data_IF_337252831555
#
_entry.id   IF_337252831555
#
_cell.length_a   1.000
_cell.length_b   1.000
_cell.length_c   1.000
_cell.angle_alpha   90.00
_cell.angle_beta   90.00
_cell.angle_gamma   90.00
#
_symmetry.space_group_name_H-M   'P 1'
#
loop_
_entity.id
_entity.type
_entity.pdbx_description
1 polymer ?
#
# COMPACT_ATOMS: atom_id res chain seq x y z
N UNK A 1 -2.68 -21.40 -11.97
CA UNK A 1 -1.68 -21.70 -12.97
C UNK A 1 -0.72 -20.74 -12.68
N UNK A 2 -1.11 -19.68 -13.54
CA UNK A 2 -0.28 -18.23 -13.95
C UNK A 2 0.14 -18.35 -12.59
N UNK A 3 -0.25 -18.03 -11.32
CA UNK A 3 0.71 -17.55 -10.15
C UNK A 3 1.30 -18.98 -9.53
N UNK A 4 1.39 -20.15 -9.72
CA UNK A 4 2.31 -21.24 -9.59
C UNK A 4 3.44 -21.10 -10.70
N UNK A 5 3.82 -20.65 -12.14
CA UNK A 5 4.62 -20.15 -12.52
C UNK A 5 5.12 -19.22 -12.37
N UNK A 6 4.46 -18.04 -11.99
CA UNK A 6 4.98 -16.58 -11.38
C UNK A 6 5.88 -17.03 -10.54
N UNK A 7 5.83 -18.17 -9.59
CA UNK A 7 6.29 -18.27 -8.49
C UNK A 7 7.87 -19.01 -8.44
N UNK A 8 7.51 -20.27 -9.43
CA UNK A 8 8.36 -21.34 -9.63
C UNK A 8 9.51 -20.37 -10.53
N UNK A 9 9.46 -19.39 -11.21
CA UNK A 9 10.22 -19.44 -12.49
C UNK A 9 10.14 -20.32 -13.54
N UNK A 10 9.72 -21.46 -13.44
CA UNK A 10 9.28 -22.51 -14.37
C UNK A 10 8.17 -23.38 -14.53
N UNK A 11 7.85 -23.15 -16.25
CA UNK A 11 6.62 -24.31 -16.20
C UNK A 11 6.74 -25.67 -15.99
N UNK A 12 7.75 -26.28 -15.66
CA UNK A 12 8.10 -27.66 -15.52
C UNK A 12 7.69 -27.94 -13.68
N UNK A 13 8.15 -27.03 -13.30
CA UNK A 13 8.09 -26.82 -11.73
C UNK A 13 6.49 -26.24 -11.17
N UNK A 14 5.75 -25.79 -12.24
CA UNK A 14 4.22 -25.26 -11.74
C UNK A 14 3.68 -26.39 -12.40
N UNK A 15 3.92 -27.39 -13.02
CA UNK A 15 3.29 -28.67 -13.20
C UNK A 15 3.53 -29.58 -12.64
N UNK A 16 4.34 -29.29 -11.72
CA UNK A 16 4.73 -30.84 -10.58
C UNK A 16 3.89 -30.09 -9.26
N UNK A 17 3.95 -29.38 -9.02
CA UNK A 17 3.61 -28.50 -7.99
C UNK A 17 1.96 -28.68 -8.21
N UNK A 18 1.10 -28.24 -9.11
CA UNK A 18 0.04 -28.73 -9.49
C UNK A 18 -0.34 -29.85 -9.64
N UNK A 19 0.14 -31.00 -9.84
CA UNK A 19 -0.24 -31.87 -10.39
C UNK A 19 -0.44 -32.18 -12.06
N UNK A 20 -0.04 -31.38 -12.70
CA UNK A 20 -0.40 -31.56 -14.06
C UNK A 20 1.26 -31.30 -14.80
N UNK A 21 0.83 -31.72 -16.43
CA UNK A 21 1.50 -31.88 -17.58
C UNK A 21 2.10 -30.61 -17.75
N UNK A 22 3.60 -30.14 -17.74
CA UNK A 22 4.04 -28.98 -18.51
C UNK A 22 3.82 -28.63 -19.74
N UNK A 23 3.12 -29.47 -20.84
CA UNK A 23 2.54 -29.28 -21.61
C UNK A 23 0.87 -28.68 -21.42
N UNK A 24 -0.01 -28.84 -20.53
CA UNK A 24 -0.97 -28.58 -20.08
C UNK A 24 -0.77 -27.16 -19.28
N UNK A 25 0.19 -26.89 -18.63
CA UNK A 25 0.40 -25.83 -17.67
C UNK A 25 0.78 -24.56 -18.85
N UNK A 26 1.59 -24.96 -20.23
CA UNK A 26 2.14 -24.06 -21.30
C UNK A 26 0.94 -23.57 -21.92
N UNK A 27 -0.06 -24.79 -21.93
CA UNK A 27 -1.32 -24.32 -22.93
C UNK A 27 -2.40 -23.36 -22.19
N UNK A 28 -2.40 -23.33 -20.79
CA UNK A 28 -3.02 -22.56 -20.00
C UNK A 28 -2.92 -21.15 -20.05
N UNK A 29 -0.99 -21.34 -19.96
CA UNK A 29 -1.10 -19.57 -19.99
C UNK A 29 -0.89 -19.29 -21.31
N UNK A 30 -1.18 -19.75 -22.16
CA UNK A 30 -1.23 -19.45 -23.71
C UNK A 30 -2.55 -18.68 -23.64
N UNK A 31 -3.61 -19.30 -23.29
CA UNK A 31 -5.03 -19.48 -23.51
C UNK A 31 -5.27 -18.05 -22.73
N UNK A 32 -4.78 -18.01 -21.59
CA UNK A 32 -4.59 -16.85 -20.68
C UNK A 32 -4.44 -15.23 -21.51
N UNK A 33 -3.32 -15.64 -22.04
CA UNK A 33 -2.29 -14.55 -22.86
C UNK A 33 -3.35 -13.95 -23.70
N UNK A 34 -3.37 -15.16 -24.96
CA UNK A 34 -4.62 -14.99 -25.24
C UNK A 34 -5.86 -14.15 -25.52
N UNK A 35 -6.38 -14.74 -24.38
CA UNK A 35 -7.79 -13.99 -23.61
C UNK A 35 -7.45 -12.54 -23.23
N UNK A 36 -6.32 -12.46 -22.24
CA UNK A 36 -6.19 -11.06 -21.49
C UNK A 36 -5.41 -9.63 -22.97
N UNK A 37 -5.25 -10.71 -24.38
CA UNK A 37 -4.08 -9.83 -25.46
C UNK A 37 -3.21 -9.25 -25.16
N UNK A 38 -2.40 -9.93 -23.81
CA UNK A 38 -1.34 -9.54 -23.59
C UNK A 38 0.02 -10.84 -23.24
N UNK A 39 1.07 -10.58 -23.47
CA UNK A 39 2.07 -11.38 -22.87
C UNK A 39 2.16 -11.53 -21.13
N UNK A 40 2.22 -12.37 -20.11
CA UNK A 40 2.56 -12.34 -19.24
C UNK A 40 3.63 -12.54 -18.83
N UNK A 41 4.15 -13.73 -19.26
CA UNK A 41 5.67 -13.86 -19.50
C UNK A 41 7.12 -14.06 -20.44
N UNK A 42 7.99 -13.62 -20.49
CA UNK A 42 9.27 -13.76 -21.19
C UNK A 42 10.05 -14.89 -20.76
N UNK A 43 10.25 -15.22 -22.23
CA UNK A 43 11.28 -16.41 -21.92
C UNK A 43 12.64 -15.72 -22.07
N UNK A 44 13.35 -16.00 -20.49
CA UNK A 44 14.58 -15.33 -20.61
C UNK A 44 15.62 -17.24 -20.12
N UNK A 45 16.69 -17.26 -20.15
CA UNK A 45 17.36 -18.38 -20.73
C UNK A 45 16.78 -19.37 -19.99
N UNK A 46 15.74 -20.15 -20.49
CA UNK A 46 14.81 -21.27 -20.51
C UNK A 46 13.82 -20.92 -18.89
N UNK A 47 13.69 -19.61 -18.43
CA UNK A 47 13.01 -19.57 -17.73
C UNK A 47 11.79 -19.02 -17.70
N UNK A 48 10.66 -18.80 -16.95
CA UNK A 48 9.25 -17.61 -17.29
C UNK A 48 9.57 -17.01 -16.08
N UNK A 49 9.83 -15.85 -16.83
CA UNK A 49 10.00 -14.83 -15.99
C UNK A 49 8.86 -13.36 -16.10
N UNK A 50 7.77 -13.12 -15.25
CA UNK A 50 7.19 -11.79 -15.81
C UNK A 50 7.40 -10.95 -16.41
N UNK A 51 6.63 -10.73 -17.32
CA UNK A 51 6.99 -9.48 -18.30
C UNK A 51 6.40 -8.10 -17.19
N UNK A 52 6.22 -6.70 -17.53
CA UNK A 52 5.56 -5.77 -17.08
C UNK A 52 4.05 -5.82 -16.77
N UNK A 53 3.47 -6.44 -17.78
CA UNK A 53 2.16 -6.56 -17.71
C UNK A 53 1.72 -7.99 -17.02
N UNK A 54 2.75 -9.06 -16.84
CA UNK A 54 2.46 -9.91 -15.84
C UNK A 54 3.00 -9.75 -14.48
N UNK A 55 3.54 -8.95 -13.94
CA UNK A 55 3.66 -8.10 -12.34
C UNK A 55 2.80 -7.16 -12.26
N UNK A 56 2.12 -6.57 -12.96
CA UNK A 56 0.68 -5.81 -12.91
C UNK A 56 -0.03 -6.75 -12.34
N UNK A 57 -0.43 -7.68 -13.34
CA UNK A 57 -1.64 -8.50 -13.26
C UNK A 57 -1.44 -9.23 -12.16
N UNK A 58 -0.39 -9.53 -11.27
CA UNK A 58 0.19 -10.75 -10.50
C UNK A 58 -0.91 -10.30 -9.19
N UNK A 59 -1.00 -9.35 -8.91
CA UNK A 59 -2.03 -8.61 -7.59
C UNK A 59 -3.10 -8.90 -7.58
N UNK A 60 -3.97 -8.99 -8.75
CA UNK A 60 -4.98 -9.15 -9.22
C UNK A 60 -5.52 -10.70 -9.39
N UNK A 61 -4.29 -11.22 -10.03
CA UNK A 61 -4.62 -12.85 -9.45
C UNK A 61 -4.51 -13.47 -8.42
N UNK A 62 -3.49 -13.19 -7.82
CA UNK A 62 -3.48 -13.43 -6.07
C UNK A 62 -5.04 -13.32 -5.39
N UNK A 63 -5.75 -12.25 -5.77
CA UNK A 63 -6.58 -11.80 -5.09
C UNK A 63 -8.13 -12.72 -5.64
N UNK A 64 -8.19 -12.87 -6.87
CA UNK A 64 -9.32 -13.49 -7.28
C UNK A 64 -9.26 -14.86 -6.75
N UNK A 65 -7.90 -15.85 -6.72
CA UNK A 65 -7.62 -17.10 -5.91
C UNK A 65 -8.18 -17.14 -4.71
N UNK A 66 -7.36 -16.10 -3.74
CA UNK A 66 -7.98 -15.54 -2.53
C UNK A 66 -9.33 -15.57 -2.02
N UNK A 67 -9.94 -14.73 -2.90
CA UNK A 67 -11.46 -14.59 -3.14
C UNK A 67 -12.59 -15.95 -3.12
N UNK A 68 -12.06 -16.99 -4.40
CA UNK A 68 -12.23 -18.04 -4.36
C UNK A 68 -12.07 -18.88 -3.93
N UNK A 69 -10.91 -19.30 -3.03
CA UNK A 69 -10.73 -20.30 -1.54
C UNK A 69 -11.48 -20.00 -0.42
N UNK A 70 -11.78 -18.14 -0.29
CA UNK A 70 -12.82 -17.34 1.05
C UNK A 70 -13.97 -17.73 0.64
N UNK A 71 -14.43 -17.78 -0.88
CA UNK A 71 -15.98 -18.36 -1.07
C UNK A 71 -16.23 -19.88 -0.81
N UNK A 72 -15.23 -20.62 -0.98
CA UNK A 72 -15.47 -22.24 -0.73
C UNK A 72 -15.67 -22.58 0.08
N UNK A 73 -14.46 -21.29 1.57
CA UNK A 73 -14.94 -21.94 2.86
C UNK A 73 -15.71 -21.19 3.40
N UNK A 74 -16.55 -20.82 2.61
CA UNK A 74 -17.33 -19.48 2.92
C UNK A 74 -18.32 -20.07 4.70
N UNK A 75 -19.13 -20.96 4.49
CA UNK A 75 -19.82 -21.85 5.25
C UNK A 75 -18.91 -22.64 6.17
N UNK A 76 -17.49 -23.02 6.29
CA UNK A 76 -16.89 -23.53 6.86
C UNK A 76 -16.71 -22.98 8.04
N UNK A 77 -15.99 -21.65 7.69
CA UNK A 77 -15.88 -20.34 9.11
C UNK A 77 -16.63 -19.13 8.64
N UNK A 78 -17.50 -19.26 9.42
CA UNK A 78 -18.43 -17.92 8.93
C UNK A 78 -18.10 -16.49 10.05
N UNK A 79 -17.00 -17.03 10.78
CA UNK A 79 -16.41 -15.73 11.56
C UNK A 79 -14.97 -14.79 11.11
N UNK A 80 -14.47 -15.31 10.30
CA UNK A 80 -13.08 -15.58 10.02
C UNK A 80 -12.66 -15.07 8.37
N UNK A 81 -13.47 -14.68 7.55
CA UNK A 81 -13.10 -13.55 6.51
C UNK A 81 -12.40 -12.82 6.98
N UNK A 82 -10.72 -12.91 6.34
CA UNK A 82 -9.66 -12.75 6.97
C UNK A 82 -9.71 -11.26 6.54
N UNK A 83 -10.51 -10.23 7.26
CA UNK A 83 -10.42 -8.83 7.04
C UNK A 83 -8.61 -8.28 7.03
N UNK A 84 -8.79 -7.84 5.89
CA UNK A 84 -7.42 -6.91 5.39
C UNK A 84 -7.64 -5.71 5.48
N UNK A 85 -6.67 -5.18 6.65
CA UNK A 85 -6.58 -3.68 7.26
C UNK A 85 -5.77 -2.70 7.20
N UNK A 86 -5.46 -2.20 5.48
CA UNK A 86 -4.37 -1.15 5.73
C UNK A 86 -4.61 -0.06 6.17
N UNK A 87 -3.54 0.26 6.92
CA UNK A 87 -2.93 1.83 7.89
C UNK A 87 -1.76 2.41 7.61
N UNK A 88 -2.33 3.92 7.34
CA UNK A 88 -1.19 4.73 7.33
C UNK A 88 -0.23 4.64 8.41
N UNK A 89 1.14 5.22 8.16
CA UNK A 89 2.32 4.88 8.98
C UNK A 89 2.09 5.43 10.60
N UNK A 90 1.54 6.79 10.56
CA UNK A 90 0.98 8.18 11.40
C UNK A 90 0.10 6.67 12.74
N UNK A 91 -1.07 6.18 11.59
CA UNK A 91 -2.40 5.81 12.63
C UNK A 91 -1.86 4.44 12.48
N UNK A 92 -0.63 3.89 12.57
CA UNK A 92 -0.16 2.60 12.72
C UNK A 92 0.97 2.63 13.64
N UNK A 93 1.42 3.47 13.87
CA UNK A 93 2.44 3.95 15.21
C UNK A 93 1.44 4.05 16.30
N UNK A 94 0.55 5.08 16.69
CA UNK A 94 -0.27 6.21 17.03
C UNK A 94 -1.05 5.39 17.80
N UNK A 95 -2.48 4.51 17.08
CA UNK A 95 -3.60 4.74 17.17
C UNK A 95 -3.90 2.90 16.93
N UNK A 96 -3.33 2.67 16.16
CA UNK A 96 -3.95 1.47 16.15
C UNK A 96 -4.20 -0.19 17.39
N UNK A 97 -2.76 0.28 18.17
CA UNK A 97 -2.50 -0.78 19.20
C UNK A 97 -3.95 -0.58 19.88
N UNK A 98 -4.79 0.96 20.21
CA UNK A 98 -6.08 0.84 21.07
C UNK A 98 -7.10 0.82 20.30
N UNK A 99 -7.29 0.64 19.28
CA UNK A 99 -7.91 0.21 18.62
C UNK A 99 -8.16 -1.17 18.22
N UNK A 100 -7.08 -1.63 18.36
CA UNK A 100 -7.05 -3.14 18.23
C UNK A 100 -7.60 -3.81 19.29
N UNK A 101 -7.15 -3.04 20.62
CA UNK A 101 -7.21 -3.76 22.28
C UNK A 101 -9.14 -3.46 22.39
N UNK A 102 -9.50 -2.47 21.54
CA UNK A 102 -10.85 -2.07 21.86
C UNK A 102 -11.83 -3.20 20.50
N UNK A 103 -11.56 -3.32 19.57
CA UNK A 103 -11.87 -4.05 18.67
C UNK A 103 -11.70 -5.60 19.29
N UNK A 104 -11.17 -5.93 19.66
CA UNK A 104 -10.58 -7.75 20.02
C UNK A 104 -11.46 -7.82 21.35
N UNK A 105 -11.79 -6.87 22.39
CA UNK A 105 -12.40 -6.73 23.21
C UNK A 105 -14.07 -7.22 22.80
N UNK A 106 -14.75 -6.55 21.78
CA UNK A 106 -16.07 -6.73 21.19
C UNK A 106 -15.96 -7.66 20.66
N UNK A 107 -15.34 -8.04 19.06
CA UNK A 107 -15.39 -9.06 18.11
C UNK A 107 -14.07 -10.73 18.52
N UNK A 108 -13.12 -10.65 19.34
CA UNK A 108 -12.44 -11.54 19.76
C UNK A 108 -12.04 -12.59 18.65
N UNK A 109 -11.59 -11.50 17.70
CA UNK A 109 -11.13 -11.61 16.17
C UNK A 109 -10.14 -10.51 16.13
N UNK A 110 -8.80 -10.14 15.24
CA UNK A 110 -8.15 -9.23 14.73
C UNK A 110 -8.14 -9.43 12.96
N UNK A 111 -8.05 -8.45 12.43
CA UNK A 111 -8.15 -8.05 11.04
C UNK A 111 -6.14 -9.08 11.16
N UNK A 112 -5.66 -9.04 9.65
CA UNK A 112 -4.70 -9.07 8.99
C UNK A 112 -4.38 -7.39 8.58
N UNK A 113 -3.25 -7.03 9.20
CA UNK A 113 -2.71 -5.26 9.28
C UNK A 113 -1.64 -5.02 8.18
N UNK A 114 -1.80 -3.76 7.62
CA UNK A 114 -0.29 -4.03 6.39
C UNK A 114 -0.17 -2.30 7.06
N UNK A 115 0.97 -2.10 7.28
CA UNK A 115 1.25 -0.27 7.78
C UNK A 115 2.01 0.20 6.56
N UNK A 116 1.47 1.14 5.81
CA UNK A 116 2.27 1.33 4.59
C UNK A 116 2.12 2.63 4.44
N UNK A 117 2.14 3.45 3.31
CA UNK A 117 2.00 5.14 2.52
C UNK A 117 0.54 4.77 2.30
N UNK A 118 -0.04 6.29 1.83
CA UNK A 118 -1.43 6.28 1.37
C UNK A 118 -1.54 6.28 0.20
N UNK A 119 -0.05 6.63 -0.61
CA UNK A 119 -0.22 6.10 -2.48
C UNK A 119 -0.34 4.31 -2.65
N UNK A 120 0.52 3.56 -1.22
CA UNK A 120 -0.17 2.24 -1.44
C UNK A 120 -1.23 1.67 -0.59
N UNK A 121 -1.68 2.42 -0.59
CA UNK A 121 -3.23 2.15 0.75
C UNK A 121 -4.07 2.20 -0.72
N UNK A 122 -4.19 2.92 -1.70
CA UNK A 122 -5.36 3.28 -2.55
C UNK A 122 -4.85 2.73 -3.81
N UNK A 123 -3.58 2.22 -3.91
CA UNK A 123 -3.08 1.04 -4.79
C UNK A 123 -3.87 -0.74 -4.36
N UNK A 124 -3.64 -0.78 -3.21
CA UNK A 124 -4.55 -1.75 -2.34
C UNK A 124 -5.55 -2.03 -2.22
N UNK A 125 -6.67 -0.99 -2.08
CA UNK A 125 -8.08 -1.21 -2.17
C UNK A 125 -8.12 -1.34 -3.28
N UNK A 126 -7.59 -0.37 -4.58
CA UNK A 126 -7.74 -0.67 -6.31
C UNK A 126 -7.75 -1.58 -6.68
N UNK A 127 -6.68 -2.76 -6.34
CA UNK A 127 -6.70 -3.91 -6.64
C UNK A 127 -6.98 -4.94 -5.49
N UNK A 128 -8.22 -5.07 -4.41
CA UNK A 128 -8.64 -5.45 -3.53
C UNK A 128 -7.30 -6.18 -2.75
N UNK A 129 -6.51 -5.87 -2.57
CA UNK A 129 -5.68 -6.53 -1.76
C UNK A 129 -5.83 -6.22 -0.22
N UNK A 130 -6.24 -5.26 -0.41
CA UNK A 130 -6.86 -4.71 1.31
C UNK A 130 -8.34 -4.27 1.08
N UNK A 131 -9.66 -4.74 1.99
CA UNK A 131 -10.76 -4.63 2.09
C UNK A 131 -11.39 -3.44 2.96
N UNK A 132 -10.61 -2.67 3.60
CA UNK A 132 -10.70 -1.45 4.29
C UNK A 132 -9.41 -1.08 4.95
N UNK A 133 -9.26 0.54 5.02
CA UNK A 133 -7.95 1.08 4.93
C UNK A 133 -8.08 2.53 6.10
N UNK A 134 -7.30 2.61 7.05
CA UNK A 134 -7.46 3.85 7.88
C UNK A 134 -6.23 5.30 7.39
N UNK A 135 -6.92 6.13 6.71
CA UNK A 135 -6.08 6.95 6.11
C UNK A 135 -5.68 8.53 7.02
N UNK A 136 -4.52 9.42 6.48
CA UNK A 136 -4.67 11.02 7.00
C UNK A 136 -4.72 10.97 5.60
N UNK A 137 -5.63 11.94 5.53
CA UNK A 137 -5.83 13.18 4.19
C UNK A 137 -6.38 12.65 3.26
N UNK A 138 -7.03 13.26 2.10
CA UNK A 138 -7.33 13.15 0.72
C UNK A 138 -7.03 12.13 0.24
N UNK A 139 -7.66 10.76 -0.45
CA UNK A 139 -7.44 9.96 -1.38
C UNK A 139 -7.99 10.23 -2.53
N UNK A 140 -7.73 10.32 -3.53
CA UNK A 140 -8.07 10.86 -4.86
C UNK A 140 -8.65 9.49 -5.75
N UNK A 141 -9.47 8.95 -5.36
CA UNK A 141 -10.22 7.87 -6.19
C UNK A 141 -11.16 8.13 -6.18
N UNK A 142 -12.09 7.66 -7.29
CA UNK A 142 -13.77 8.24 -7.24
C UNK A 142 -14.32 6.56 -7.28
N UNK A 143 -14.11 5.81 -7.22
CA UNK A 143 -14.56 4.28 -6.45
C UNK A 143 -14.48 3.82 -5.46
N UNK A 144 -13.59 4.89 -4.52
CA UNK A 144 -13.73 4.48 -3.04
C UNK A 144 -14.87 4.90 -2.29
N UNK A 145 -15.31 3.93 -1.40
CA UNK A 145 -16.33 5.36 -0.55
C UNK A 145 -15.34 5.77 0.70
N UNK A 146 -15.70 7.03 1.39
CA UNK A 146 -14.87 7.35 2.40
C UNK A 146 -15.59 7.77 2.55
N UNK A 147 -15.33 8.07 4.19
CA UNK A 147 -16.22 8.32 5.80
C UNK A 147 -14.52 8.98 6.87
N UNK A 148 -15.45 10.09 6.98
CA UNK A 148 -14.64 10.67 8.12
C UNK A 148 -14.49 10.46 9.35
N UNK A 149 -13.03 9.88 9.96
CA UNK A 149 -12.92 9.25 11.47
C UNK A 149 -12.67 10.45 11.77
N UNK A 150 -11.79 11.13 12.13
CA UNK A 150 -11.46 12.43 13.18
C UNK A 150 -10.63 13.21 12.40
N UNK A 151 -10.49 14.29 13.31
CA UNK A 151 -9.37 15.41 12.53
C UNK A 151 -8.35 15.69 13.28
N UNK A 152 -7.38 15.90 12.39
CA UNK A 152 -5.76 15.85 12.83
C UNK A 152 -4.77 17.31 12.48
N UNK A 153 -4.06 17.70 13.41
CA UNK A 153 -3.69 19.03 12.74
C UNK A 153 -2.15 18.63 11.95
N UNK A 154 -1.57 18.95 11.19
CA UNK A 154 0.13 19.10 10.78
C UNK A 154 0.48 20.35 11.35
N UNK A 155 1.35 20.18 12.04
CA UNK A 155 2.58 21.30 12.63
C UNK A 155 3.75 21.12 11.97
N UNK A 156 4.59 22.59 11.81
CA UNK A 156 6.47 22.68 11.57
C UNK A 156 6.55 22.41 12.80
N UNK A 157 7.77 21.12 13.43
CA UNK A 157 8.61 20.98 13.84
C UNK A 157 10.26 21.31 13.94
N UNK A 158 10.66 22.12 14.99
CA UNK A 158 12.15 22.52 14.89
C UNK A 158 13.07 22.29 16.30
N UNK A 159 14.52 21.99 16.12
CA UNK A 159 14.65 21.79 17.18
C UNK A 159 14.98 22.47 18.20
N UNK A 160 15.07 22.38 19.44
CA UNK A 160 15.30 23.24 20.30
C UNK A 160 16.09 24.27 20.27
N UNK A 161 15.69 25.38 20.54
CA UNK A 161 16.53 26.77 20.24
C UNK A 161 16.66 26.98 18.69
N UNK A 162 15.71 26.44 18.00
CA UNK A 162 15.95 26.73 16.65
C UNK A 162 15.27 28.48 16.51
N UNK A 163 16.04 29.00 15.58
CA UNK A 163 15.87 30.41 15.74
C UNK A 163 14.48 31.05 15.33
N UNK A 164 13.34 29.98 14.89
CA UNK A 164 12.13 30.39 14.32
C UNK A 164 10.99 30.30 15.72
N UNK A 165 11.78 29.35 17.00
CA UNK A 165 10.47 28.74 17.87
C UNK A 165 10.16 29.70 18.82
N UNK A 166 10.27 31.49 18.83
CA UNK A 166 9.57 31.79 19.89
C UNK A 166 8.91 33.00 19.02
N UNK A 167 8.27 33.12 17.75
CA UNK A 167 7.51 33.91 17.15
C UNK A 167 6.93 32.96 15.94
N UNK A 168 6.17 34.39 15.28
CA UNK A 168 5.22 33.94 14.25
C UNK A 168 5.72 34.08 13.21
N UNK A 169 6.16 32.68 12.72
CA UNK A 169 6.70 32.21 11.16
C UNK A 169 6.16 32.36 10.46
N UNK A 170 6.31 33.43 9.15
CA UNK A 170 5.64 33.45 7.54
C UNK A 170 6.63 32.51 7.28
N UNK A 171 5.71 32.38 6.05
CA UNK A 171 5.88 31.46 5.08
C UNK A 171 7.21 31.66 3.94
N UNK A 172 7.60 32.94 3.98
CA UNK A 172 8.90 32.88 3.37
C UNK A 172 10.07 33.12 4.71
N UNK A 173 10.04 33.09 5.59
CA UNK A 173 11.04 32.56 6.56
C UNK A 173 11.32 31.24 6.44
N UNK A 174 10.20 30.50 6.44
CA UNK A 174 10.03 28.86 6.00
C UNK A 174 10.74 28.78 5.05
N UNK A 175 10.54 29.24 3.82
CA UNK A 175 11.30 28.94 3.12
C UNK A 175 13.02 28.81 2.55
N UNK A 176 13.16 29.55 3.28
CA UNK A 176 14.89 29.78 3.25
C UNK A 176 15.42 28.65 4.41
N UNK A 177 14.59 28.02 4.73
CA UNK A 177 15.11 27.10 5.64
C UNK A 177 15.54 25.24 5.24
N UNK A 178 16.13 24.91 5.72
CA UNK A 178 16.22 23.45 5.18
C UNK A 178 15.07 22.56 5.63
N UNK A 179 14.30 21.70 5.27
CA UNK A 179 13.47 20.82 5.26
C UNK A 179 13.90 19.38 5.47
N UNK A 180 13.10 18.66 5.94
CA UNK A 180 13.25 17.03 6.49
C UNK A 180 11.76 16.93 6.22
N UNK A 181 11.09 15.68 5.20
CA UNK A 181 10.37 15.89 4.77
C UNK A 181 9.52 14.38 4.32
N UNK A 182 8.54 13.75 4.83
CA UNK A 182 8.36 12.22 4.54
C UNK A 182 8.45 12.24 3.18
N UNK A 183 8.24 10.85 2.76
CA UNK A 183 8.49 10.49 1.39
C UNK A 183 7.02 10.59 0.12
N UNK A 184 7.78 10.69 -1.05
CA UNK A 184 6.57 11.04 -1.93
C UNK A 184 5.30 9.96 -1.02
N UNK A 185 4.35 10.43 -1.76
CA UNK A 185 3.45 9.29 -1.85
C UNK A 185 2.94 9.63 -0.19
N UNK A 186 3.47 10.11 0.70
CA UNK A 186 2.68 10.11 2.24
C UNK A 186 1.54 11.32 2.21
N UNK A 187 0.55 11.52 2.98
CA UNK A 187 -0.58 12.07 2.85
C UNK A 187 -0.06 13.74 3.48
N UNK A 188 0.95 13.75 4.32
CA UNK A 188 1.90 14.43 4.84
C UNK A 188 2.61 15.44 3.88
N UNK A 189 3.07 14.46 3.13
CA UNK A 189 3.91 15.10 1.92
C UNK A 189 2.72 16.16 1.04
N UNK A 190 1.70 15.24 0.64
CA UNK A 190 0.64 15.84 -0.50
C UNK A 190 -0.04 16.89 0.14
N UNK A 191 -0.33 16.90 1.16
CA UNK A 191 -0.73 18.29 2.36
C UNK A 191 0.70 19.13 2.15
N UNK A 192 1.59 19.48 2.54
CA UNK A 192 3.21 19.87 2.37
C UNK A 192 2.76 19.95 1.04
N UNK A 193 2.80 19.55 0.06
CA UNK A 193 3.38 20.34 -0.99
C UNK A 193 2.56 21.04 -1.93
N UNK A 194 0.61 21.14 -1.49
CA UNK A 194 -0.43 21.38 -1.88
C UNK A 194 -0.24 22.95 -1.22
N UNK A 195 0.04 23.27 0.05
CA UNK A 195 0.28 24.40 0.80
C UNK A 195 1.30 24.94 0.54
N UNK A 196 2.36 24.40 0.01
CA UNK A 196 3.50 25.44 -0.52
C UNK A 196 3.21 25.84 -1.90
N UNK A 197 2.46 24.95 -3.01
CA UNK A 197 2.53 25.61 -4.01
C UNK A 197 1.25 26.76 -4.16
N UNK A 198 0.59 26.91 -3.15
CA UNK A 198 -0.74 27.52 -3.23
C UNK A 198 -0.10 28.79 -2.65
N UNK A 199 0.90 28.82 -2.17
CA UNK A 199 2.43 30.33 -1.94
C UNK A 199 3.32 30.34 -2.56
N UNK A 200 3.88 29.75 -3.36
CA UNK A 200 4.75 30.09 -4.72
C UNK A 200 5.77 29.80 -3.81
N UNK A 201 6.63 29.28 -3.02
CA UNK A 201 7.60 28.77 -2.24
C UNK A 201 8.37 27.45 -2.62
N UNK A 202 9.37 27.33 -2.76
CA UNK A 202 10.05 26.49 -2.75
C UNK A 202 11.50 25.99 -2.13
N UNK A 203 11.30 25.05 -1.15
CA UNK A 203 11.64 24.54 0.40
C UNK A 203 12.90 23.68 -0.23
N UNK A 204 13.86 24.15 0.65
CA UNK A 204 14.86 23.68 0.31
C UNK A 204 15.08 22.31 0.94
N UNK A 205 14.51 21.38 0.31
CA UNK A 205 14.34 19.54 1.04
C UNK A 205 16.04 19.22 1.09
N UNK A 206 16.59 18.64 2.04
CA UNK A 206 18.04 18.31 3.20
C UNK A 206 18.09 16.88 2.78
N UNK A 207 16.86 16.17 3.14
CA UNK A 207 16.49 14.87 3.27
C UNK A 207 14.81 14.21 3.35
N UNK A 208 14.54 13.10 2.79
CA UNK A 208 13.44 12.48 2.46
C UNK A 208 13.54 11.43 3.27
N UNK A 209 12.16 11.32 4.35
CA UNK A 209 12.73 10.10 5.26
C UNK A 209 11.06 9.75 5.67
N UNK A 210 11.09 7.99 5.57
CA UNK A 210 10.17 7.52 5.97
C UNK A 210 9.21 7.02 7.61
N UNK A 211 9.88 7.79 8.21
CA UNK A 211 9.78 7.58 10.01
C UNK A 211 9.59 8.88 10.26
N UNK A 212 8.11 8.69 11.43
CA UNK A 212 8.63 9.89 11.80
C UNK A 212 9.06 10.06 13.05
N UNK A 213 9.49 9.02 13.29
CA UNK A 213 10.62 8.95 14.65
C UNK A 213 12.09 9.02 13.89
N UNK A 214 12.51 8.60 13.30
CA UNK A 214 13.60 9.23 12.45
C UNK A 214 13.58 10.86 12.31
N UNK A 215 12.52 11.88 11.79
CA UNK A 215 12.27 12.91 11.75
C UNK A 215 12.56 13.41 12.89
N UNK A 216 12.22 13.43 13.74
CA UNK A 216 12.10 13.50 15.20
C UNK A 216 13.58 13.01 16.06
N UNK A 217 13.99 12.40 15.28
CA UNK A 217 15.42 11.67 16.20
C UNK A 217 16.79 12.98 14.87
N UNK A 218 16.37 13.62 14.53
CA UNK A 218 17.40 14.12 13.79
C UNK A 218 17.46 15.65 14.05
#
# INVERSE_FOLDING_TARGET
IFLAVAQSDSISDAGAILGITKSAVSQAITDLETRLGVNLFERSKGRAVLSAEGRAFKSTADELVRRADDAEHFFQHPSHAQLKLDVTLSIGAFFIADLFRDFYASANWLPEVEVTNTSNVAMHLGNFSADIALVEGPIFDLDLITEPWMTDELVVVAPRGHRLTNEVVSWEKLSEENWILREPGSSTRIFFNAQLSQRLYCPKIVATVNSFEAIIGM
#
